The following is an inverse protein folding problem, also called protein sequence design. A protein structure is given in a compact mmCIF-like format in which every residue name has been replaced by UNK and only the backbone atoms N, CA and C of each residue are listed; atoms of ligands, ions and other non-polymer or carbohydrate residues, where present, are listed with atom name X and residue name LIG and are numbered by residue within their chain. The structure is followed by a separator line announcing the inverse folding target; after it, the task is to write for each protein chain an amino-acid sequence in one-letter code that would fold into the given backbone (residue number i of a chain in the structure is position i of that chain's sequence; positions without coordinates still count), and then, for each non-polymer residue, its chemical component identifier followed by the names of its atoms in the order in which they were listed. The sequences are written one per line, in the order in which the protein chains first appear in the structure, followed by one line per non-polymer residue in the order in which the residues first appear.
data_IF_434100724038
#
_entry.id   IF_434100724038
#
_cell.length_a   1.000
_cell.length_b   1.000
_cell.length_c   1.000
_cell.angle_alpha   90.00
_cell.angle_beta   90.00
_cell.angle_gamma   90.00
#
_symmetry.space_group_name_H-M   'P 1'
#
loop_
_entity.id
_entity.type
_entity.pdbx_description
1 polymer ?
#
# COMPACT_ATOMS: atom_id res chain seq x y z
N UNK A 1 -9.50 -13.77 28.70
CA UNK A 1 -8.89 -13.59 27.23
C UNK A 1 -9.02 -12.53 26.08
N UNK A 2 -7.85 -11.92 25.71
CA UNK A 2 -7.80 -10.84 25.72
C UNK A 2 -8.29 -10.82 23.91
N UNK A 3 -9.77 -10.67 24.09
CA UNK A 3 -9.94 -10.84 22.03
C UNK A 3 -9.68 -9.76 21.73
N UNK A 4 -8.89 -9.79 20.98
CA UNK A 4 -8.50 -8.68 19.54
C UNK A 4 -9.56 -7.86 19.17
N UNK A 5 -9.77 -7.10 18.26
CA UNK A 5 -11.55 -6.39 18.14
C UNK A 5 -10.70 -5.83 16.60
N UNK A 6 -11.23 -6.59 15.66
CA UNK A 6 -10.70 -5.77 14.24
C UNK A 6 -11.88 -5.14 13.13
N UNK A 7 -11.35 -4.38 12.61
CA UNK A 7 -12.70 -3.60 12.14
C UNK A 7 -12.94 -3.74 10.46
N UNK A 8 -13.77 -4.09 9.78
CA UNK A 8 -13.68 -4.63 8.81
C UNK A 8 -15.10 -3.96 8.15
N UNK A 9 -15.22 -3.57 7.12
CA UNK A 9 -16.42 -3.03 6.32
C UNK A 9 -17.58 -4.59 5.94
N UNK A 10 -18.57 -4.33 6.20
CA UNK A 10 -19.63 -5.31 6.40
C UNK A 10 -20.37 -5.03 4.80
N UNK A 11 -20.75 -6.03 3.94
CA UNK A 11 -20.69 -7.52 4.45
C UNK A 11 -19.46 -8.33 4.55
N UNK A 12 -19.30 -8.94 5.65
CA UNK A 12 -17.98 -9.70 5.58
C UNK A 12 -17.75 -10.88 4.68
N UNK A 13 -17.48 -11.58 4.01
CA UNK A 13 -17.56 -12.87 3.48
C UNK A 13 -17.66 -14.01 4.43
N UNK A 14 -18.14 -15.38 4.67
CA UNK A 14 -18.31 -16.13 5.48
C UNK A 14 -16.64 -17.06 6.07
N UNK A 15 -16.36 -17.00 4.82
CA UNK A 15 -14.70 -17.30 4.93
C UNK A 15 -13.53 -16.33 6.15
N UNK A 16 -13.99 -15.27 5.65
CA UNK A 16 -13.28 -14.02 5.81
C UNK A 16 -13.70 -13.69 7.37
N UNK A 17 -14.89 -14.10 7.76
CA UNK A 17 -15.80 -13.84 9.72
C UNK A 17 -15.39 -15.57 9.76
N UNK A 18 -15.33 -16.25 9.15
CA UNK A 18 -14.71 -17.74 10.04
C UNK A 18 -13.42 -17.33 10.33
N UNK A 19 -11.98 -17.27 9.61
CA UNK A 19 -10.55 -16.87 9.54
C UNK A 19 -10.59 -15.91 11.11
N UNK A 20 -11.31 -14.71 10.60
CA UNK A 20 -11.20 -14.18 12.17
C UNK A 20 -11.69 -14.31 13.31
N UNK A 21 -12.23 -15.51 13.15
CA UNK A 21 -13.07 -15.98 14.70
C UNK A 21 -12.08 -16.71 15.22
N UNK A 22 -11.78 -17.83 14.06
CA UNK A 22 -10.83 -18.94 14.19
C UNK A 22 -9.63 -18.33 15.21
N UNK A 23 -8.70 -16.78 14.39
CA UNK A 23 -7.76 -16.12 15.09
C UNK A 23 -8.20 -15.61 16.35
N UNK A 24 -9.64 -15.55 17.26
CA UNK A 24 -9.61 -15.57 18.22
C UNK A 24 -10.25 -13.74 18.16
N UNK A 25 -10.42 -12.99 16.90
CA UNK A 25 -10.95 -11.81 16.43
C UNK A 25 -12.14 -11.14 17.25
N UNK A 26 -12.48 -10.62 17.75
CA UNK A 26 -14.27 -9.83 17.33
C UNK A 26 -14.02 -8.77 16.16
N UNK A 27 -14.59 -9.09 15.15
CA UNK A 27 -15.22 -8.49 14.47
C UNK A 27 -16.10 -7.33 14.20
N UNK A 28 -16.11 -6.16 13.83
CA UNK A 28 -16.74 -4.91 13.90
C UNK A 28 -16.92 -4.27 12.60
N UNK A 29 -17.86 -3.58 12.62
CA UNK A 29 -18.16 -2.74 11.26
C UNK A 29 -16.98 -1.47 11.13
N UNK A 30 -16.10 -1.33 9.77
CA UNK A 30 -15.45 -0.21 10.07
C UNK A 30 -16.09 0.98 10.11
N UNK A 31 -17.15 0.91 9.93
CA UNK A 31 -17.50 2.66 10.38
C UNK A 31 -17.86 2.80 11.63
N UNK A 32 -17.27 2.05 12.82
CA UNK A 32 -17.08 2.07 14.04
C UNK A 32 -15.02 2.32 14.55
N UNK A 33 -14.44 1.92 13.34
CA UNK A 33 -13.07 2.21 13.81
C UNK A 33 -12.70 3.69 14.04
N UNK A 34 -12.33 4.02 15.40
CA UNK A 34 -11.46 4.86 15.51
C UNK A 34 -10.61 5.80 14.52
N UNK A 35 -10.43 6.62 14.03
CA UNK A 35 -9.15 7.09 12.94
C UNK A 35 -7.82 6.98 13.48
N UNK A 36 -7.39 6.67 12.78
CA UNK A 36 -6.18 5.64 12.36
C UNK A 36 -6.07 4.10 13.27
N UNK A 37 -7.34 3.51 12.69
CA UNK A 37 -6.34 2.28 13.32
C UNK A 37 -6.22 1.33 12.38
N UNK A 38 -4.92 0.48 12.71
CA UNK A 38 -4.36 -0.35 11.78
C UNK A 38 -4.65 -1.77 11.94
N UNK A 39 -5.40 -2.28 10.69
CA UNK A 39 -5.57 -3.89 10.90
C UNK A 39 -4.25 -4.41 10.80
N UNK A 40 -4.49 -5.49 12.22
CA UNK A 40 -3.49 -6.39 12.76
C UNK A 40 -2.49 -7.29 11.69
N UNK A 41 -3.81 -7.39 10.34
CA UNK A 41 -3.68 -8.63 9.50
C UNK A 41 -3.27 -7.46 7.75
N UNK A 42 -2.55 -7.78 7.57
CA UNK A 42 -3.18 -7.17 5.69
C UNK A 42 -3.66 -8.12 5.24
N UNK A 43 -4.83 -7.20 4.59
CA UNK A 43 -6.22 -7.85 4.05
C UNK A 43 -5.31 -8.37 2.72
N UNK A 44 -5.60 -9.34 2.29
CA UNK A 44 -5.24 -10.22 1.31
C UNK A 44 -6.25 -9.72 0.37
N UNK A 45 -6.51 -9.02 -0.42
CA UNK A 45 -7.24 -8.63 -1.59
C UNK A 45 -7.98 -9.41 -1.69
N UNK A 46 -9.22 -9.14 -1.84
CA UNK A 46 -10.67 -9.27 -2.64
C UNK A 46 -11.64 -7.89 -3.24
N UNK A 47 -12.05 -7.40 -4.17
CA UNK A 47 -12.32 -6.48 -4.36
C UNK A 47 -14.01 -5.80 -3.54
N UNK A 48 -13.67 -4.91 -3.18
CA UNK A 48 -15.03 -4.29 -3.06
C UNK A 48 -14.95 -2.55 -2.21
N UNK A 49 -14.64 -1.28 -2.71
CA UNK A 49 -15.37 -0.38 -2.53
C UNK A 49 -14.94 0.46 -0.96
N UNK A 50 -13.66 1.01 -0.96
CA UNK A 50 -13.38 2.23 -0.40
C UNK A 50 -12.81 3.16 -1.65
N UNK A 51 -13.87 3.68 -2.20
CA UNK A 51 -12.85 4.70 -3.18
C UNK A 51 -12.53 5.81 -1.90
N UNK A 52 -11.58 6.50 -2.76
CA UNK A 52 -10.70 7.51 -2.83
C UNK A 52 -10.43 7.92 -1.17
N UNK A 53 -9.11 7.57 -0.51
CA UNK A 53 -8.16 8.39 0.36
C UNK A 53 -6.59 7.70 0.00
N UNK A 54 -6.63 6.21 -0.04
CA UNK A 54 -5.26 5.38 0.37
C UNK A 54 -4.35 4.64 -0.74
N UNK A 55 -5.58 4.44 -1.74
CA UNK A 55 -4.38 4.06 -3.00
C UNK A 55 -3.46 4.73 -3.84
N UNK A 56 -4.17 6.40 -3.57
CA UNK A 56 -3.49 7.05 -4.64
C UNK A 56 -1.66 7.49 -3.73
N UNK A 57 -2.11 7.04 -2.33
CA UNK A 57 -0.83 7.67 -1.35
C UNK A 57 0.41 6.14 -1.28
N UNK A 58 -0.20 5.20 -1.63
CA UNK A 58 0.81 3.79 -1.76
C UNK A 58 1.77 3.90 -3.38
N UNK A 59 0.67 3.99 -4.19
CA UNK A 59 1.27 4.17 -5.53
C UNK A 59 2.22 5.94 -5.55
N UNK A 60 2.37 6.55 -5.23
CA UNK A 60 2.81 8.29 -5.24
C UNK A 60 3.95 7.57 -4.21
N UNK A 61 3.97 7.00 -2.86
CA UNK A 61 5.07 6.59 -1.97
C UNK A 61 6.34 5.55 -3.06
N UNK A 62 5.58 4.42 -3.49
CA UNK A 62 6.20 3.61 -4.32
C UNK A 62 6.96 4.26 -5.48
N UNK A 63 5.71 5.40 -6.29
CA UNK A 63 6.61 6.09 -7.31
C UNK A 63 8.10 7.20 -6.85
N UNK A 64 7.49 7.56 -5.69
CA UNK A 64 8.28 8.84 -5.24
C UNK A 64 10.28 7.28 -4.91
N UNK A 65 10.24 6.48 -4.13
CA UNK A 65 10.86 5.36 -3.83
C UNK A 65 11.45 5.47 -5.05
N UNK A 66 11.09 5.06 -6.23
CA UNK A 66 11.49 4.19 -7.33
C UNK A 66 12.59 5.28 -8.36
N UNK A 67 11.71 6.44 -8.45
CA UNK A 67 12.44 7.86 -8.90
C UNK A 67 13.63 8.08 -8.19
N UNK A 68 13.74 8.12 -6.54
CA UNK A 68 15.15 8.48 -6.18
C UNK A 68 15.89 7.16 -6.41
N UNK A 69 15.72 5.94 -6.37
CA UNK A 69 16.50 5.02 -7.01
C UNK A 69 17.00 4.95 -7.72
N UNK A 70 16.47 5.37 -8.95
CA UNK A 70 16.69 5.57 -10.39
C UNK A 70 17.71 6.91 -10.45
N UNK A 71 17.78 8.25 -9.74
CA UNK A 71 18.06 8.98 -9.48
C UNK A 71 19.28 8.94 -9.10
N UNK A 72 19.23 8.20 -8.25
CA UNK A 72 20.69 7.53 -7.51
C UNK A 72 21.60 6.93 -8.31
N UNK A 73 20.95 6.17 -8.82
CA UNK A 73 22.22 4.66 -9.98
C UNK A 73 22.23 5.78 -11.18
N UNK A 74 21.74 6.82 -11.37
CA UNK A 74 22.37 8.03 -12.96
C UNK A 74 23.35 8.69 -12.27
N UNK A 75 22.90 9.40 -10.86
CA UNK A 75 23.83 9.88 -10.35
C UNK A 75 25.56 8.98 -10.43
N UNK A 76 25.38 7.41 -9.61
CA UNK A 76 26.61 7.11 -9.58
C UNK A 76 27.42 6.89 -11.24
N UNK A 77 26.78 6.51 -12.07
CA UNK A 77 26.58 6.27 -13.16
C UNK A 77 27.45 7.70 -13.98
N UNK A 78 27.30 8.91 -13.02
CA UNK A 78 27.44 10.33 -13.88
C UNK A 78 26.37 10.86 -15.11
N UNK A 79 25.45 10.14 -14.98
CA UNK A 79 24.47 10.42 -15.81
C UNK A 79 23.31 11.67 -15.69
N UNK A 80 23.70 12.74 -16.39
CA UNK A 80 22.91 14.24 -15.91
C UNK A 80 21.31 13.91 -16.01
N UNK A 81 20.54 13.70 -14.78
CA UNK A 81 19.02 14.49 -15.71
C UNK A 81 18.26 15.42 -14.72
N UNK A 82 17.67 15.80 -15.41
CA UNK A 82 16.84 16.97 -15.04
C UNK A 82 15.66 16.66 -13.88
N UNK A 83 15.74 17.72 -13.06
CA UNK A 83 14.61 17.50 -11.73
C UNK A 83 13.59 17.18 -12.19
N UNK A 84 12.63 17.40 -13.16
CA UNK A 84 11.20 17.27 -13.62
C UNK A 84 11.31 15.56 -14.80
N UNK A 85 12.41 15.23 -14.56
CA UNK A 85 12.37 13.83 -15.60
C UNK A 85 11.40 12.69 -14.54
N UNK A 86 10.59 12.34 -15.54
CA UNK A 86 9.30 11.29 -15.25
C UNK A 86 10.39 10.09 -14.58
N UNK A 87 9.39 8.88 -13.80
CA UNK A 87 10.08 7.65 -13.35
C UNK A 87 10.67 6.98 -14.82
N UNK A 88 9.46 7.00 -15.60
CA UNK A 88 9.80 5.92 -17.25
C UNK A 88 11.42 6.79 -17.62
N UNK A 89 11.58 8.14 -17.95
CA UNK A 89 12.57 9.05 -18.35
C UNK A 89 14.17 8.50 -17.61
N UNK A 90 13.96 8.43 -16.72
CA UNK A 90 14.94 8.01 -15.65
C UNK A 90 15.40 6.49 -15.54
N UNK A 91 14.07 5.63 -16.01
CA UNK A 91 14.70 4.70 -16.31
C UNK A 91 15.03 3.84 -17.56
N UNK A 92 14.41 4.74 -18.71
CA UNK A 92 15.50 4.68 -19.72
C UNK A 92 16.86 4.97 -19.77
N UNK A 93 17.28 6.49 -19.32
CA UNK A 93 18.45 6.72 -19.07
C UNK A 93 19.41 5.76 -19.10
N UNK A 94 18.87 4.96 -17.31
CA UNK A 94 19.71 4.28 -16.57
C UNK A 94 19.93 3.12 -17.43
N UNK A 95 18.54 2.48 -18.64
CA UNK A 95 18.77 1.12 -19.27
C UNK A 95 19.44 1.43 -20.12
N UNK A 96 19.65 2.35 -21.17
CA UNK A 96 20.54 3.34 -22.46
C UNK A 96 22.05 3.29 -21.69
N UNK A 97 22.19 3.31 -20.06
CA UNK A 97 23.82 3.51 -19.68
C UNK A 97 24.34 2.70 -19.16
N UNK A 98 23.46 0.85 -19.13
CA UNK A 98 24.26 0.35 -18.61
C UNK A 98 25.24 -0.61 -19.44
#
# INVERSE_FOLDING_TARGET
MSESIIYEQHPVSAERKTYLRRKGYKIIDAKFAPEGYEHPEPIKEGKASKVSKSAAEKKAAEEAEQKAKLQGALTEKGVQFGPEATLEDLQKLLDGAA
#
